data_IF_652263155768
#
_entry.id   IF_652263155768
#
_cell.length_a   1.000
_cell.length_b   1.000
_cell.length_c   1.000
_cell.angle_alpha   90.00
_cell.angle_beta   90.00
_cell.angle_gamma   90.00
#
_symmetry.space_group_name_H-M   'P 1'
#
loop_
_entity.id
_entity.type
_entity.pdbx_description
1 polymer ?
#
# COMPACT_ATOMS: atom_id res chain seq x y z
N UNK A 1 8.77 16.25 18.37
CA UNK A 1 7.12 16.83 18.52
C UNK A 1 6.89 16.58 17.02
N UNK A 2 6.46 15.60 17.03
CA UNK A 2 5.66 15.16 15.65
C UNK A 2 4.88 16.57 15.18
N UNK A 3 5.03 16.47 13.76
CA UNK A 3 4.26 17.46 13.43
C UNK A 3 2.54 17.62 13.24
N UNK A 4 1.96 18.61 13.45
CA UNK A 4 0.20 18.40 13.84
C UNK A 4 -0.05 17.71 11.94
N UNK A 5 0.66 17.54 11.31
CA UNK A 5 0.33 17.21 9.78
C UNK A 5 0.75 15.56 9.95
N UNK A 6 1.30 15.56 10.74
CA UNK A 6 2.05 13.76 11.11
C UNK A 6 0.52 12.90 11.74
N UNK A 7 -0.18 13.75 12.47
CA UNK A 7 -1.09 12.82 13.29
C UNK A 7 -2.16 13.39 12.43
N UNK A 8 -2.58 14.12 11.26
CA UNK A 8 -3.66 13.99 10.74
C UNK A 8 -3.65 13.49 9.68
N UNK A 9 -2.54 12.76 9.03
CA UNK A 9 -2.39 11.89 7.87
C UNK A 9 -2.36 9.98 8.47
N UNK A 10 -1.74 10.17 9.55
CA UNK A 10 -2.14 9.24 10.10
C UNK A 10 -3.64 8.66 11.02
N UNK A 11 -4.51 9.66 11.05
CA UNK A 11 -5.94 8.96 11.81
C UNK A 11 -6.43 9.53 10.02
N UNK A 12 -6.15 9.69 8.82
CA UNK A 12 -6.65 9.59 7.45
C UNK A 12 -6.46 8.33 7.00
N UNK A 13 -5.55 8.05 7.40
CA UNK A 13 -5.10 6.22 7.29
C UNK A 13 -5.64 5.28 8.04
N UNK A 14 -5.73 5.67 8.98
CA UNK A 14 -6.69 4.49 9.72
C UNK A 14 -8.43 4.81 9.46
N UNK A 15 -8.97 6.11 9.06
CA UNK A 15 -10.40 6.04 8.76
C UNK A 15 -10.36 5.26 7.07
N UNK A 16 -9.60 5.62 6.47
CA UNK A 16 -9.50 5.02 5.07
C UNK A 16 -9.34 3.45 5.20
N UNK A 17 -8.70 3.22 6.00
CA UNK A 17 -9.15 1.61 6.11
C UNK A 17 -9.70 0.75 7.47
N UNK A 18 -10.35 1.59 7.85
CA UNK A 18 -11.16 1.21 8.74
C UNK A 18 -12.60 1.19 7.52
N UNK A 19 -12.78 2.01 7.12
CA UNK A 19 -13.64 2.37 6.45
C UNK A 19 -14.16 0.97 5.20
N UNK A 20 -12.91 0.88 4.54
CA UNK A 20 -12.38 -0.62 4.07
C UNK A 20 -12.69 -2.16 4.52
N UNK A 21 -12.42 -2.21 6.29
CA UNK A 21 -12.19 -3.45 6.40
C UNK A 21 -13.57 -3.79 7.14
N UNK A 22 -14.65 -2.77 7.42
CA UNK A 22 -15.76 -2.49 7.68
C UNK A 22 -16.91 -3.12 6.99
N UNK A 23 -16.74 -3.32 5.19
CA UNK A 23 -17.78 -3.72 4.12
C UNK A 23 -17.42 -5.10 3.85
N UNK A 24 -19.00 -5.86 3.88
CA UNK A 24 -19.05 -6.76 3.45
C UNK A 24 -18.02 -7.70 2.25
N UNK A 25 -18.40 -6.13 1.49
CA UNK A 25 -18.13 -6.94 0.00
C UNK A 25 -16.17 -6.94 -0.05
N UNK A 26 -15.47 -6.54 0.68
CA UNK A 26 -14.36 -6.68 1.33
C UNK A 26 -13.87 -7.85 1.95
N UNK A 27 -15.02 -8.72 2.39
CA UNK A 27 -14.48 -9.78 3.05
C UNK A 27 -14.17 -11.20 2.70
N UNK A 28 -14.44 -10.88 1.10
CA UNK A 28 -13.77 -11.87 -0.15
C UNK A 28 -13.02 -11.76 -0.62
N UNK A 29 -12.35 -10.60 -0.75
CA UNK A 29 -11.33 -10.15 -1.05
C UNK A 29 -9.71 -10.25 0.03
N UNK A 30 -9.46 -11.31 -0.12
CA UNK A 30 -8.38 -11.70 1.15
C UNK A 30 -6.79 -11.21 1.06
N UNK A 31 -6.66 -10.38 -0.01
CA UNK A 31 -5.15 -9.75 0.00
C UNK A 31 -5.92 -8.68 0.10
N UNK A 32 -6.78 -7.87 -0.64
CA UNK A 32 -6.75 -6.91 0.09
C UNK A 32 -7.53 -6.12 1.59
N UNK A 33 -7.76 -6.97 1.83
CA UNK A 33 -8.04 -7.48 3.31
C UNK A 33 -7.19 -7.23 4.20
N UNK A 34 -6.22 -8.24 3.75
CA UNK A 34 -4.63 -7.93 4.35
C UNK A 34 -3.93 -6.66 4.58
N UNK A 35 -3.70 -6.27 3.09
CA UNK A 35 -3.73 -4.95 2.75
C UNK A 35 -4.29 -3.46 3.93
N UNK A 36 -5.77 -3.85 3.68
CA UNK A 36 -6.13 -2.64 5.01
C UNK A 36 -5.87 -3.48 6.00
N UNK A 37 -5.29 -4.76 6.88
CA UNK A 37 -4.82 -4.63 7.59
C UNK A 37 -3.49 -3.96 8.18
N UNK A 38 -2.66 -4.20 7.23
CA UNK A 38 -1.34 -3.51 7.25
C UNK A 38 -0.91 -2.10 7.52
N UNK A 39 -1.93 -1.40 6.36
CA UNK A 39 -1.99 0.01 6.59
C UNK A 39 -2.96 0.84 7.50
N UNK A 40 -3.72 -0.17 8.22
CA UNK A 40 -4.29 0.08 9.65
C UNK A 40 -3.30 0.09 10.36
N UNK A 41 -2.74 -1.02 10.66
CA UNK A 41 -1.85 -1.19 11.78
C UNK A 41 -0.42 -0.41 11.44
N UNK A 42 -0.35 0.24 10.27
CA UNK A 42 0.51 1.55 10.53
C UNK A 42 0.62 2.21 10.58
N UNK A 43 -0.75 2.90 10.37
CA UNK A 43 -1.14 4.05 11.19
C UNK A 43 -1.48 4.38 12.02
N UNK A 44 -2.23 3.05 13.05
CA UNK A 44 -2.16 3.24 14.53
C UNK A 44 -0.59 3.20 15.12
N UNK A 45 0.48 2.52 14.71
CA UNK A 45 1.54 2.37 15.19
C UNK A 45 2.44 3.85 15.61
N UNK A 46 2.17 4.33 14.29
CA UNK A 46 2.85 5.79 13.90
C UNK A 46 2.62 7.03 14.75
N UNK A 47 0.67 6.94 14.78
CA UNK A 47 0.20 7.40 15.83
C UNK A 47 0.23 7.39 16.97
N UNK A 48 0.63 6.53 17.85
CA UNK A 48 1.08 6.22 19.09
C UNK A 48 2.26 6.73 19.43
N UNK A 49 3.05 6.53 18.72
CA UNK A 49 4.41 6.83 18.37
C UNK A 49 4.48 8.65 18.43
N UNK A 50 4.05 9.34 17.29
CA UNK A 50 3.79 10.82 17.19
C UNK A 50 3.32 11.23 18.72
N UNK A 51 2.31 10.48 19.49
CA UNK A 51 1.70 10.75 20.67
C UNK A 51 2.32 10.73 21.89
N UNK A 52 2.89 9.44 22.04
CA UNK A 52 4.06 8.94 23.16
C UNK A 52 5.53 9.40 23.18
N UNK A 53 6.16 9.34 21.94
CA UNK A 53 7.53 9.70 21.61
C UNK A 53 8.60 8.71 22.36
N UNK A 54 7.36 7.11 22.42
CA UNK A 54 8.11 6.22 23.08
C UNK A 54 9.20 4.70 22.23
N UNK A 55 10.51 5.19 22.41
CA UNK A 55 11.26 4.17 21.93
C UNK A 55 10.85 3.03 21.46
N UNK A 56 9.82 1.62 22.07
CA UNK A 56 9.55 0.74 21.92
C UNK A 56 8.70 0.82 20.84
N UNK A 57 7.76 1.77 20.54
CA UNK A 57 6.88 1.70 19.31
C UNK A 57 7.55 2.13 18.47
N UNK A 58 8.27 2.93 18.37
CA UNK A 58 9.20 3.52 17.49
C UNK A 58 9.69 2.33 16.63
N UNK A 59 10.50 1.35 16.82
CA UNK A 59 10.82 0.21 16.37
C UNK A 59 9.66 -0.46 15.37
N UNK A 60 8.42 -0.85 16.13
CA UNK A 60 7.16 -1.20 15.88
C UNK A 60 6.49 -0.25 14.87
N UNK A 61 6.69 0.55 14.72
CA UNK A 61 6.15 1.67 13.99
C UNK A 61 6.72 1.79 12.55
N UNK A 62 7.89 1.43 12.67
CA UNK A 62 9.06 1.77 11.88
C UNK A 62 8.83 0.44 10.78
N UNK A 63 9.19 -0.65 11.40
CA UNK A 63 8.77 -1.85 10.87
C UNK A 63 7.32 -1.92 10.20
N UNK A 64 5.97 -1.99 10.67
CA UNK A 64 4.96 -1.64 10.32
C UNK A 64 4.61 -0.97 9.14
N UNK A 65 4.97 0.16 9.44
CA UNK A 65 5.31 1.12 8.05
C UNK A 65 5.95 0.39 6.76
N UNK A 66 6.98 -0.21 7.04
CA UNK A 66 8.41 -0.70 6.10
C UNK A 66 7.01 -1.77 5.52
N UNK A 67 6.52 -3.01 6.32
CA UNK A 67 5.81 -3.87 5.54
C UNK A 67 4.43 -3.35 4.86
N UNK A 68 3.83 -2.82 5.07
CA UNK A 68 2.49 -1.63 4.73
C UNK A 68 2.94 -1.52 3.16
N UNK A 69 3.94 -0.57 3.46
CA UNK A 69 4.35 0.25 1.96
C UNK A 69 5.53 -0.84 1.19
N UNK A 70 5.92 -1.60 1.68
CA UNK A 70 6.78 -3.09 0.85
C UNK A 70 5.60 -3.83 0.44
N UNK A 71 4.34 -4.02 0.53
CA UNK A 71 3.71 -5.53 0.58
C UNK A 71 2.28 -4.78 0.26
N UNK A 72 2.02 -3.88 1.26
CA UNK A 72 0.46 -3.63 1.20
C UNK A 72 -0.41 -2.92 -0.08
N UNK A 73 0.43 -2.24 -0.76
CA UNK A 73 -0.29 -1.79 -2.05
C UNK A 73 -0.30 -3.32 -3.19
N UNK A 74 0.38 -4.02 -3.21
CA UNK A 74 0.45 -5.45 -4.25
C UNK A 74 -0.28 -6.15 -3.93
N UNK A 75 -0.85 -6.35 -2.67
CA UNK A 75 -2.00 -7.09 -2.27
C UNK A 75 -3.30 -6.51 -2.58
N UNK A 76 -3.37 -5.60 -2.80
CA UNK A 76 -4.75 -4.61 -3.47
C UNK A 76 -4.39 -4.82 -4.97
N UNK A 77 -3.01 -4.83 -5.47
CA UNK A 77 -3.24 -5.02 -7.06
C UNK A 77 -3.75 -6.72 -7.29
N UNK A 78 -3.35 -7.53 -6.78
CA UNK A 78 -4.00 -8.88 -6.59
C UNK A 78 -4.97 -9.20 -6.73
N UNK A 79 -6.01 -8.55 -5.79
CA UNK A 79 -7.67 -8.60 -5.97
C UNK A 79 -8.19 -7.75 -7.10
N UNK A 80 -7.01 -6.27 -7.43
CA UNK A 80 -7.96 -5.74 -8.65
C UNK A 80 -7.68 -6.52 -9.73
N UNK A 81 -6.73 -7.53 -9.86
CA UNK A 81 -6.63 -8.14 -11.02
C UNK A 81 -7.70 -9.25 -11.29
N UNK A 82 -7.52 -9.80 -10.15
CA UNK A 82 -8.85 -10.94 -10.05
C UNK A 82 -10.15 -10.64 -9.94
N UNK A 83 -10.62 -9.62 -9.34
CA UNK A 83 -11.81 -8.47 -10.08
C UNK A 83 -12.08 -8.56 -10.98
N UNK A 84 -10.91 -7.72 -11.96
CA UNK A 84 -10.85 -7.77 -13.55
C UNK A 84 -11.07 -8.98 -13.99
N UNK A 85 -11.06 -10.08 -13.67
CA UNK A 85 -11.41 -11.60 -14.43
C UNK A 85 -9.89 -11.65 -14.86
N UNK A 86 -8.83 -11.13 -14.57
CA UNK A 86 -7.42 -12.21 -14.64
C UNK A 86 -7.65 -13.46 -13.91
N UNK A 87 -6.17 -13.77 -14.34
CA UNK A 87 -6.22 -15.58 -13.59
C UNK A 87 -5.67 -15.43 -12.26
N UNK A 88 -6.51 -16.08 -11.42
CA UNK A 88 -5.97 -15.82 -9.90
C UNK A 88 -4.45 -16.24 -9.81
N UNK A 89 -4.05 -17.40 -10.37
CA UNK A 89 -1.98 -17.63 -10.19
C UNK A 89 -1.56 -17.03 -10.54
N UNK A 90 -1.84 -16.30 -12.01
CA UNK A 90 -0.88 -14.95 -12.39
C UNK A 90 -1.54 -13.93 -11.63
N UNK A 91 -2.42 -13.40 -11.12
CA UNK A 91 -2.38 -12.39 -10.58
C UNK A 91 -1.80 -12.11 -8.84
N UNK A 92 -1.35 -13.09 -8.30
CA UNK A 92 -0.65 -13.76 -7.28
C UNK A 92 1.07 -13.21 -7.54
N UNK A 93 1.50 -13.62 -9.54
CA UNK A 93 3.01 -13.05 -9.22
C UNK A 93 3.05 -12.15 -9.03
N UNK A 94 1.85 -10.72 -8.67
CA UNK A 94 2.62 -9.33 -8.43
C UNK A 94 3.10 -9.82 -7.35
N UNK A 95 3.05 -10.53 -6.13
CA UNK A 95 3.71 -10.60 -4.64
C UNK A 95 4.56 -10.97 -4.46
N UNK A 96 5.78 -11.67 -5.94
CA UNK A 96 7.22 -12.20 -6.03
C UNK A 96 7.90 -11.13 -5.50
N UNK A 97 8.34 -9.96 -6.67
CA UNK A 97 9.11 -8.74 -6.28
C UNK A 97 9.27 -8.23 -4.55
N UNK A 98 8.01 -7.77 -3.83
CA UNK A 98 7.88 -7.81 -2.72
C UNK A 98 7.98 -8.54 -2.02
N UNK A 99 7.57 -9.58 -2.23
CA UNK A 99 8.72 -11.21 -1.32
C UNK A 99 10.42 -11.33 -1.31
N UNK A 100 10.29 -11.05 -2.33
CA UNK A 100 11.87 -11.34 -2.27
C UNK A 100 12.69 -9.77 -1.85
N UNK A 101 12.33 -8.69 -1.44
CA UNK A 101 12.21 -7.73 -1.09
C UNK A 101 12.00 -7.65 0.18
N UNK A 102 11.05 -8.56 1.16
CA UNK A 102 11.29 -8.70 2.41
C UNK A 102 11.84 -10.12 3.08
N UNK A 103 12.83 -10.49 1.91
CA UNK A 103 13.74 -11.94 1.99
C UNK A 103 15.18 -11.08 2.62
N UNK A 104 14.93 -10.32 1.02
CA UNK A 104 16.41 -9.57 1.30
C UNK A 104 16.50 -8.40 2.98
N UNK A 105 15.57 -7.52 2.91
CA UNK A 105 15.49 -6.93 4.32
C UNK A 105 15.48 -7.69 5.04
N UNK A 106 14.91 -8.55 5.37
CA UNK A 106 14.93 -9.38 6.75
C UNK A 106 15.32 -10.92 7.43
N UNK A 107 15.92 -11.05 5.67
CA UNK A 107 16.89 -12.39 5.89
C UNK A 107 18.58 -12.04 5.98
N UNK A 108 18.83 -11.16 4.82
CA UNK A 108 19.86 -10.54 4.57
C UNK A 108 20.50 -9.07 5.29
N UNK A 109 19.76 -8.42 6.37
CA UNK A 109 19.83 -7.66 6.76
C UNK A 109 20.60 -6.35 6.09
N UNK A 110 20.26 -6.03 5.06
CA UNK A 110 20.81 -5.30 3.90
C UNK A 110 20.53 -4.03 4.24
N UNK A 111 21.82 -3.07 4.28
CA UNK A 111 21.63 -1.78 4.49
C UNK A 111 20.93 -0.53 3.74
N UNK A 112 20.97 -0.96 2.36
CA UNK A 112 20.27 -0.74 1.09
C UNK A 112 19.02 -0.51 1.11
N UNK A 113 18.13 -1.06 2.27
CA UNK A 113 16.62 -1.11 2.08
C UNK A 113 16.01 -0.02 0.73
N UNK A 114 15.95 1.20 0.97
CA UNK A 114 15.49 1.58 0.29
C UNK A 114 15.46 1.83 -0.82
N UNK A 115 16.38 1.18 -1.65
CA UNK A 115 16.66 1.04 -3.33
C UNK A 115 15.89 -0.35 -3.61
N UNK A 116 16.44 -1.29 -2.99
CA UNK A 116 15.52 -2.54 -2.79
C UNK A 116 13.87 -3.08 -2.89
N UNK A 117 13.10 -1.64 -2.05
CA UNK A 117 11.86 -1.78 -2.34
C UNK A 117 11.38 -1.06 -3.00
N UNK A 118 12.43 0.65 -3.88
CA UNK A 118 11.86 0.85 -5.01
C UNK A 118 11.76 0.03 -6.21
N UNK A 119 12.96 -0.80 -6.19
CA UNK A 119 13.17 -1.62 -8.01
C UNK A 119 11.90 -2.67 -7.22
N UNK A 120 11.68 -3.46 -6.32
CA UNK A 120 10.59 -4.79 -6.44
C UNK A 120 9.46 -3.56 -6.48
N UNK A 121 8.53 -2.22 -6.08
CA UNK A 121 7.87 -1.86 -6.55
C UNK A 121 7.96 -1.65 -8.18
N UNK A 122 8.44 -1.14 -8.79
CA UNK A 122 9.14 -1.33 -10.25
C UNK A 122 8.46 -2.22 -10.69
N UNK A 123 9.27 -3.15 -10.76
CA UNK A 123 8.85 -4.57 -10.96
C UNK A 123 7.39 -4.88 -11.30
N UNK A 124 6.38 -4.88 -9.92
CA UNK A 124 5.59 -5.22 -9.50
C UNK A 124 4.76 -3.91 -10.37
N UNK A 125 4.63 -2.95 -10.76
CA UNK A 125 3.90 -2.19 -11.70
C UNK A 125 3.87 -2.19 -12.89
N UNK A 126 5.66 -3.03 -13.22
CA UNK A 126 5.93 -3.37 -14.93
C UNK A 126 4.68 -4.35 -14.99
N UNK A 127 4.87 -5.61 -13.74
CA UNK A 127 3.88 -6.88 -13.83
C UNK A 127 2.75 -6.24 -13.99
N UNK A 128 1.93 -5.80 -13.36
CA UNK A 128 0.91 -5.16 -13.42
C UNK A 128 0.21 -4.22 -15.00
N UNK A 129 0.71 -3.45 -15.37
CA UNK A 129 0.96 -3.17 -16.88
C UNK A 129 0.74 -4.16 -17.94
N UNK A 130 2.22 -5.37 -17.84
CA UNK A 130 2.13 -5.84 -18.68
C UNK A 130 0.58 -7.00 -18.79
N UNK A 131 0.43 -7.49 -17.69
CA UNK A 131 -1.32 -7.78 -17.30
C UNK A 131 -2.10 -7.18 -17.86
N UNK A 132 -2.21 -5.49 -17.84
CA UNK A 132 -3.10 -4.70 -18.60
C UNK A 132 -3.01 -4.71 -19.85
N UNK A 133 -2.15 -4.63 -20.41
CA UNK A 133 -2.02 -4.64 -21.56
C UNK A 133 -2.17 -5.87 -22.35
N UNK A 134 -1.86 -7.25 -21.98
CA UNK A 134 -2.33 -8.41 -22.25
C UNK A 134 -4.06 -9.32 -22.26
N UNK A 135 -4.24 -8.72 -21.15
CA UNK A 135 -5.67 -9.24 -20.91
C UNK A 135 -6.71 -8.24 -21.24
N UNK A 136 -6.28 -7.04 -21.33
CA UNK A 136 -7.38 -5.90 -21.72
C UNK A 136 -7.94 -5.17 -20.66
N UNK A 137 -7.53 -5.24 -19.85
CA UNK A 137 -7.82 -4.05 -18.19
C UNK A 137 -6.71 -3.01 -18.04
N UNK A 138 -7.62 -1.89 -18.70
CA UNK A 138 -7.08 -0.70 -18.43
C UNK A 138 -7.11 -0.10 -17.32
N UNK A 139 -7.66 -0.71 -16.20
CA UNK A 139 -8.31 -0.31 -14.78
C UNK A 139 -7.24 -0.52 -13.65
N UNK A 140 -6.29 -1.69 -14.34
CA UNK A 140 -5.30 -2.17 -13.89
C UNK A 140 -3.98 -1.02 -14.02
N UNK A 141 -4.03 -0.05 -15.63
CA UNK A 141 -2.65 0.99 -15.39
C UNK A 141 -3.40 1.85 -14.64
N UNK A 142 -4.43 2.35 -14.03
CA UNK A 142 -5.03 3.50 -13.26
C UNK A 142 -4.35 3.05 -11.82
N UNK A 143 -4.38 1.80 -11.53
CA UNK A 143 -3.97 1.26 -10.13
C UNK A 143 -2.85 1.39 -10.25
N UNK A 144 -2.45 0.94 -11.02
CA UNK A 144 -0.39 1.29 -11.34
C UNK A 144 -0.43 2.20 -11.31
N UNK A 145 -0.35 3.11 -11.76
CA UNK A 145 -0.17 4.77 -11.56
C UNK A 145 -0.54 5.52 -10.63
N UNK A 146 -1.45 4.78 -9.81
CA UNK A 146 -1.56 5.46 -8.60
C UNK A 146 -0.68 4.93 -7.46
N UNK A 147 -0.09 3.12 -7.54
CA UNK A 147 1.10 2.85 -7.14
C UNK A 147 2.52 3.50 -7.25
N UNK A 148 2.77 3.92 -7.89
CA UNK A 148 3.95 4.34 -8.58
C UNK A 148 4.05 6.46 -7.60
N UNK A 149 2.98 7.12 -7.36
CA UNK A 149 3.16 7.78 -6.48
C UNK A 149 2.97 7.96 -5.26
N UNK A 150 2.53 6.71 -5.05
CA UNK A 150 3.16 6.35 -3.30
C UNK A 150 4.31 5.52 -3.21
N UNK A 151 5.53 5.32 -4.10
CA UNK A 151 6.43 4.82 -3.90
C UNK A 151 7.58 5.67 -4.06
N UNK A 152 7.73 6.85 -5.47
CA UNK A 152 8.66 7.68 -5.92
C UNK A 152 8.70 8.84 -4.85
N UNK A 153 8.29 8.65 -3.95
CA UNK A 153 8.33 9.96 -2.72
C UNK A 153 9.58 9.37 -1.85
N UNK A 154 10.27 8.32 -2.52
CA UNK A 154 11.18 7.48 -1.80
C UNK A 154 12.86 8.08 -1.96
N UNK A 155 13.27 8.92 -2.21
CA UNK A 155 14.71 9.63 -2.65
C UNK A 155 15.51 10.16 -1.52
N UNK A 156 15.95 8.84 -1.19
CA UNK A 156 17.84 9.84 -0.56
C UNK A 156 17.71 10.38 0.52
N UNK A 157 16.37 11.70 0.73
CA UNK A 157 16.76 11.99 2.05
C UNK A 157 15.86 11.27 3.49
N UNK A 158 16.94 10.82 4.46
CA UNK A 158 15.84 9.96 5.12
C UNK A 158 15.05 10.65 5.87
N UNK A 159 14.75 12.24 5.36
CA UNK A 159 14.27 13.58 5.72
C UNK A 159 12.99 13.90 5.69
N UNK A 160 12.42 13.56 4.14
CA UNK A 160 11.55 13.89 3.42
C UNK A 160 10.17 12.86 4.02
N UNK A 161 10.07 13.44 5.39
CA UNK A 161 7.71 13.55 5.39
C UNK A 161 7.24 12.07 4.92
N UNK A 162 7.43 10.96 5.65
CA UNK A 162 6.69 10.37 6.65
C UNK A 162 4.95 10.25 5.91
N UNK A 163 4.61 11.87 6.39
CA UNK A 163 3.55 13.07 5.96
C UNK A 163 3.15 12.48 4.55
N UNK A 164 3.73 12.80 3.43
CA UNK A 164 3.37 12.86 2.35
C UNK A 164 2.92 11.34 1.68
N UNK A 165 3.57 10.24 1.90
CA UNK A 165 3.19 8.80 1.53
C UNK A 165 2.33 8.33 2.16
N UNK A 166 1.95 8.88 3.70
CA UNK A 166 0.99 8.14 4.50
C UNK A 166 -0.36 9.16 4.17
N UNK A 167 -0.18 10.09 3.49
CA UNK A 167 -1.37 10.78 2.95
C UNK A 167 -1.97 10.33 1.59
N UNK A 168 -0.85 9.99 0.51
CA UNK A 168 -1.23 9.09 -0.58
C UNK A 168 -1.33 7.58 -0.10
N UNK A 169 -0.99 6.74 0.60
CA UNK A 169 -1.49 5.76 0.94
C UNK A 169 -3.06 5.67 1.63
N UNK A 170 -3.50 6.79 2.61
CA UNK A 170 -4.82 6.68 2.81
C UNK A 170 -5.50 7.02 1.21
N UNK A 171 -5.45 8.02 0.20
CA UNK A 171 -6.35 8.13 -0.65
C UNK A 171 -6.11 6.62 -1.40
N UNK A 172 -4.96 6.50 -1.48
CA UNK A 172 -5.05 4.96 -2.31
C UNK A 172 -5.92 3.78 -1.44
N UNK A 173 -5.85 4.11 -0.57
CA UNK A 173 -6.90 2.53 0.42
C UNK A 173 -8.05 2.75 0.17
N UNK A 174 -8.14 4.46 0.10
CA UNK A 174 -10.09 4.34 -0.03
C UNK A 174 -10.33 4.57 -0.89
N UNK A 175 -9.87 4.75 -2.78
CA UNK A 175 -9.82 4.73 -3.67
C UNK A 175 -10.59 3.36 -3.99
N UNK A 176 -9.38 2.04 -3.78
CA UNK A 176 -8.96 0.62 -3.54
C UNK A 176 -10.70 -0.04 -2.76
N UNK A 177 -11.05 0.78 -1.62
CA UNK A 177 -11.98 0.35 -1.14
C UNK A 177 -13.10 0.59 -1.89
N UNK A 178 -13.15 1.88 -2.38
CA UNK A 178 -14.41 2.05 -3.06
C UNK A 178 -14.27 1.37 -4.23
N UNK A 179 -13.69 1.25 -5.33
CA UNK A 179 -13.65 0.25 -6.71
C UNK A 179 -13.77 -1.20 -5.84
N UNK A 180 -13.57 -1.83 -4.75
CA UNK A 180 -13.50 -3.25 -4.44
C UNK A 180 -15.35 -3.17 -4.01
N UNK A 181 -16.26 -1.74 -3.75
CA UNK A 181 -17.61 -1.83 -3.45
C UNK A 181 -18.47 -1.97 -4.92
N UNK A 182 -17.88 -2.03 -6.13
CA UNK A 182 -18.40 -2.03 -7.34
C UNK A 182 -18.88 -0.74 -7.76
N UNK A 183 -18.23 0.32 -7.69
CA UNK A 183 -18.36 1.38 -7.22
C UNK A 183 -17.36 2.05 -8.57
N UNK A 184 -17.58 3.16 -9.49
CA UNK A 184 -16.37 3.49 -10.72
C UNK A 184 -16.50 5.08 -9.89
N UNK A 185 -15.13 5.84 -10.51
CA UNK A 185 -15.45 6.76 -10.72
C UNK A 185 -16.13 7.95 -11.12
N UNK A 186 -17.34 7.43 -12.38
CA UNK A 186 -18.42 8.29 -12.12
C UNK A 186 -19.02 8.29 -11.21
N UNK A 187 -19.80 7.13 -10.37
CA UNK A 187 -20.22 7.77 -9.18
C UNK A 187 -19.59 8.40 -7.95
N UNK A 188 -18.01 9.12 -7.80
CA UNK A 188 -17.56 10.07 -7.09
C UNK A 188 -18.45 11.51 -7.62
N UNK A 189 -18.77 11.82 -8.90
CA UNK A 189 -19.57 12.91 -9.81
C UNK A 189 -18.16 13.40 -10.41
N UNK A 190 -17.52 13.19 -10.66
CA UNK A 190 -16.81 13.23 -12.08
C UNK A 190 -17.21 12.72 -13.18
#
# INVERSE_FOLDING_TARGET
MAGVWDIVYNILLIASSTYGLTRKSLISKKFAYLGLALFCLNGCLTLVNDLTNCQAVDEAAFLAHGFANTIGVDLFAVDTCISSGVDPYLSCVILVPPVIDLIVIYGFRATSWSRVTSVSHILSVALLFNIAIRDGRPILIVTGMSFLFAVLINREDIYFEYNDVTGYNAIAVFCASWFFQGKDFKDMGF
#
